data_IF_136755776095
#
_entry.id   IF_136755776095
#
_cell.length_a   1.000
_cell.length_b   1.000
_cell.length_c   1.000
_cell.angle_alpha   90.00
_cell.angle_beta   90.00
_cell.angle_gamma   90.00
#
_symmetry.space_group_name_H-M   'P 1'
#
loop_
_entity.id
_entity.type
_entity.pdbx_description
1 polymer ?
#
# COMPACT_ATOMS: atom_id res chain seq x y z
N UNK A 1 -2.17 -23.27 24.47
CA UNK A 1 -1.11 -23.50 23.32
C UNK A 1 -1.97 -23.04 22.45
N UNK A 2 -1.53 -21.71 22.06
CA UNK A 2 -1.96 -21.37 20.73
C UNK A 2 -1.54 -22.20 19.42
N UNK A 3 -2.83 -22.79 18.69
CA UNK A 3 -2.25 -23.27 17.31
C UNK A 3 -1.73 -22.79 16.53
N UNK A 4 -0.31 -23.30 16.01
CA UNK A 4 0.31 -22.81 15.11
C UNK A 4 -0.21 -23.09 14.05
N UNK A 5 -1.39 -22.52 13.69
CA UNK A 5 -2.07 -22.53 12.23
C UNK A 5 -1.12 -21.99 11.33
N UNK A 6 -0.68 -23.52 11.02
CA UNK A 6 0.03 -23.46 9.75
C UNK A 6 -0.38 -23.06 8.14
N UNK A 7 0.40 -22.06 7.91
CA UNK A 7 -0.25 -20.77 6.92
C UNK A 7 -0.08 -21.65 5.35
N UNK A 8 -1.67 -21.76 4.90
CA UNK A 8 -1.61 -22.38 4.00
C UNK A 8 -1.70 -21.20 2.71
N UNK A 9 -0.70 -21.35 1.71
CA UNK A 9 -0.89 -20.19 0.59
C UNK A 9 -2.38 -20.58 -0.13
N UNK A 10 -2.65 -19.27 -0.74
CA UNK A 10 -4.00 -19.82 -1.96
C UNK A 10 -3.23 -20.26 -3.03
N UNK A 11 -4.09 -21.22 -3.92
CA UNK A 11 -3.64 -21.73 -4.88
C UNK A 11 -4.46 -20.97 -6.45
N UNK A 12 -5.85 -20.08 -6.11
CA UNK A 12 -6.13 -19.38 -7.28
C UNK A 12 -6.39 -17.77 -7.07
N UNK A 13 -6.31 -17.35 -8.36
CA UNK A 13 -6.32 -15.69 -7.73
C UNK A 13 -8.00 -15.64 -7.11
N UNK A 14 -8.52 -16.40 -7.15
CA UNK A 14 -10.49 -16.04 -6.59
C UNK A 14 -10.23 -16.52 -5.42
N UNK A 15 -9.72 -17.39 -4.60
CA UNK A 15 -9.07 -17.24 -3.65
C UNK A 15 -8.53 -16.45 -2.65
N UNK A 16 -7.82 -15.87 -3.42
CA UNK A 16 -6.91 -14.63 -3.40
C UNK A 16 -7.83 -13.26 -2.88
N UNK A 17 -9.03 -12.99 -3.96
CA UNK A 17 -9.16 -11.67 -4.11
C UNK A 17 -10.18 -11.96 -3.10
N UNK A 18 -10.69 -13.14 -2.11
CA UNK A 18 -11.62 -13.12 -1.07
C UNK A 18 -11.20 -13.02 0.17
N UNK A 19 -9.35 -12.76 0.63
CA UNK A 19 -8.89 -12.49 1.61
C UNK A 19 -8.68 -11.10 2.10
N UNK A 20 -8.85 -10.97 3.46
CA UNK A 20 -8.52 -9.65 3.81
C UNK A 20 -7.21 -9.46 3.29
N UNK A 21 -7.11 -8.02 3.12
CA UNK A 21 -5.75 -7.28 2.61
C UNK A 21 -6.11 -7.11 0.64
N UNK A 22 -6.24 -8.37 0.25
CA UNK A 22 -5.49 -8.68 -1.26
C UNK A 22 -6.32 -7.37 -2.16
N UNK A 23 -7.40 -6.90 -1.98
CA UNK A 23 -7.77 -6.08 -2.54
C UNK A 23 -7.08 -5.00 -2.58
N UNK A 24 -6.75 -4.20 -1.18
CA UNK A 24 -5.69 -3.45 -0.62
C UNK A 24 -4.86 -3.32 -1.36
N UNK A 25 -3.80 -4.49 -1.25
CA UNK A 25 -2.58 -4.89 -1.90
C UNK A 25 -2.85 -4.22 -3.31
N UNK A 26 -3.50 -5.19 -3.85
CA UNK A 26 -3.35 -4.25 -5.43
C UNK A 26 -4.10 -2.87 -5.99
N UNK A 27 -4.74 -3.06 -4.96
CA UNK A 27 -5.31 -1.10 -4.93
C UNK A 27 -4.11 -0.40 -4.94
N UNK A 28 -3.02 -0.35 -3.82
CA UNK A 28 -1.63 0.55 -3.62
C UNK A 28 -1.23 0.24 -4.84
N UNK A 29 -0.58 -0.96 -5.05
CA UNK A 29 0.31 -1.51 -6.15
C UNK A 29 0.00 -1.02 -7.46
N UNK A 30 -1.34 -1.21 -7.44
CA UNK A 30 -1.82 -0.24 -8.80
C UNK A 30 -1.74 1.45 -9.18
N UNK A 31 -1.10 2.07 -8.13
CA UNK A 31 -0.80 3.54 -8.04
C UNK A 31 0.86 3.62 -8.49
N UNK A 32 1.31 2.68 -8.07
CA UNK A 32 2.39 2.42 -8.29
C UNK A 32 3.69 1.69 -7.86
N UNK A 33 4.63 1.30 -7.44
CA UNK A 33 5.75 0.76 -6.39
C UNK A 33 5.51 1.30 -5.43
N UNK A 34 5.57 0.03 -4.11
CA UNK A 34 5.81 0.14 -2.73
C UNK A 34 6.53 -0.52 -2.43
N UNK A 35 7.22 0.18 -1.19
CA UNK A 35 7.96 -1.12 0.30
C UNK A 35 7.12 -1.68 0.91
N UNK A 36 7.49 -2.88 1.96
CA UNK A 36 6.86 -3.26 3.14
C UNK A 36 6.07 -2.26 3.84
N UNK A 37 7.16 -1.49 4.50
CA UNK A 37 6.43 -0.04 5.28
C UNK A 37 5.45 1.23 4.66
N UNK A 38 5.85 1.36 3.50
CA UNK A 38 4.14 2.21 3.19
C UNK A 38 3.17 1.16 2.90
N UNK A 39 3.07 -0.35 2.24
CA UNK A 39 2.26 -1.45 2.14
C UNK A 39 1.69 -1.07 4.01
N UNK A 40 2.11 -1.53 4.83
CA UNK A 40 2.04 -1.36 5.96
C UNK A 40 1.20 0.09 6.84
N UNK A 41 2.09 0.92 6.13
CA UNK A 41 0.73 2.59 6.82
C UNK A 41 -0.39 2.25 5.90
N UNK A 42 -0.11 2.16 5.03
CA UNK A 42 -1.74 2.09 4.41
C UNK A 42 -2.33 1.22 4.55
N UNK A 43 -2.06 -0.15 5.19
CA UNK A 43 -3.33 -1.23 5.01
C UNK A 43 -3.78 -1.25 6.56
N UNK A 44 -5.02 -1.84 6.57
CA UNK A 44 -5.75 -1.91 8.49
C UNK A 44 -5.31 -3.47 8.34
N UNK A 45 -4.41 -4.39 8.22
CA UNK A 45 -3.98 -5.53 8.74
C UNK A 45 -2.78 -5.62 8.88
N UNK A 46 -2.72 -6.70 10.40
CA UNK A 46 -1.18 -6.82 10.38
C UNK A 46 0.09 -7.15 9.66
N UNK A 47 1.15 -6.56 9.87
CA UNK A 47 2.60 -7.63 8.98
C UNK A 47 2.38 -8.47 8.27
N UNK A 48 2.08 -9.69 9.52
CA UNK A 48 2.18 -11.18 8.97
C UNK A 48 0.62 -11.30 8.29
N UNK A 49 -0.19 -10.58 8.32
CA UNK A 49 -1.20 -10.60 6.83
C UNK A 49 -0.81 -10.17 5.49
N UNK A 50 0.05 -9.30 5.61
CA UNK A 50 0.07 -8.09 4.62
C UNK A 50 2.08 -9.19 3.98
N UNK A 51 2.66 -9.79 5.06
CA UNK A 51 3.35 -10.62 4.28
C UNK A 51 2.90 -12.04 3.64
N UNK A 52 1.84 -12.71 4.67
CA UNK A 52 1.05 -13.59 3.81
C UNK A 52 0.42 -13.47 2.48
N UNK A 53 -0.21 -12.05 2.27
CA UNK A 53 -0.87 -11.60 1.33
C UNK A 53 -0.03 -11.09 -0.17
N UNK A 54 1.16 -10.95 0.65
CA UNK A 54 2.80 -10.59 -0.87
C UNK A 54 3.00 -11.90 -1.33
N UNK A 55 3.23 -13.47 -0.04
CA UNK A 55 3.61 -14.23 -0.83
C UNK A 55 3.11 -14.91 -1.79
N UNK A 56 1.48 -15.05 -1.53
CA UNK A 56 0.35 -15.11 -2.35
C UNK A 56 0.36 -14.66 -3.75
N UNK A 57 0.72 -13.22 -3.68
CA UNK A 57 0.57 -12.57 -5.07
C UNK A 57 1.47 -12.81 -5.45
N UNK A 58 2.83 -13.22 -4.95
CA UNK A 58 4.17 -13.20 -5.75
C UNK A 58 3.62 -14.35 -6.31
N UNK A 59 3.27 -15.64 -5.55
CA UNK A 59 3.43 -16.83 -5.99
C UNK A 59 2.33 -17.16 -7.36
N UNK A 60 1.42 -16.06 -7.02
CA UNK A 60 0.25 -16.50 -8.13
C UNK A 60 0.90 -15.21 -9.86
N UNK A 61 1.92 -14.97 -9.35
CA UNK A 61 2.52 -13.69 -10.14
C UNK A 61 1.75 -12.38 -10.50
N UNK A 62 0.77 -12.44 -9.98
CA UNK A 62 0.43 -10.55 -9.53
C UNK A 62 1.41 -9.55 -9.35
N UNK A 63 2.11 -9.74 -8.32
CA UNK A 63 3.31 -9.01 -8.32
C UNK A 63 4.80 -9.88 -8.22
N UNK A 64 6.10 -9.00 -8.60
CA UNK A 64 7.26 -9.18 -8.22
C UNK A 64 7.88 -8.07 -7.68
N UNK A 65 9.05 -8.86 -6.73
CA UNK A 65 9.72 -7.97 -5.61
C UNK A 65 11.44 -7.68 -6.27
N UNK A 66 11.56 -6.79 -6.14
CA UNK A 66 12.95 -6.16 -6.82
C UNK A 66 13.72 -5.22 -5.37
N UNK A 67 14.95 -5.82 -5.74
CA UNK A 67 16.04 -5.13 -4.33
C UNK A 67 16.20 -3.28 -5.00
N UNK A 68 15.76 -2.61 -4.51
CA UNK A 68 16.51 -1.75 -4.71
C UNK A 68 17.58 -0.87 -4.31
N UNK A 69 18.81 -0.17 -4.27
CA UNK A 69 19.46 0.26 -3.71
C UNK A 69 19.22 2.02 -2.95
N UNK A 70 18.98 2.11 -2.09
CA UNK A 70 18.63 3.70 -1.31
C UNK A 70 19.40 3.97 -0.21
N UNK A 71 19.24 5.59 -0.06
CA UNK A 71 20.18 6.46 0.70
C UNK A 71 20.20 5.62 1.96
N UNK A 72 19.40 4.76 2.74
CA UNK A 72 19.92 4.16 3.63
C UNK A 72 19.89 2.26 3.89
N UNK A 73 19.81 2.12 2.23
CA UNK A 73 20.80 0.46 2.47
C UNK A 73 19.52 -0.06 1.25
N UNK A 74 19.24 -1.22 1.05
CA UNK A 74 19.03 -1.78 0.12
C UNK A 74 17.10 -2.11 0.84
N UNK A 75 16.38 -2.03 -0.18
CA UNK A 75 14.74 -2.03 0.62
C UNK A 75 14.17 -3.14 -0.84
N UNK A 76 13.15 -3.75 -0.36
CA UNK A 76 12.57 -4.84 -1.18
C UNK A 76 11.22 -3.45 -1.56
N UNK A 77 11.10 -3.76 -3.13
CA UNK A 77 10.14 -2.57 -3.70
C UNK A 77 8.81 -4.10 -4.66
N UNK A 78 7.90 -3.58 -4.16
CA UNK A 78 6.83 -4.79 -4.85
C UNK A 78 6.54 -3.95 -6.09
N UNK A 79 6.11 -4.55 -7.25
CA UNK A 79 5.57 -3.64 -8.34
C UNK A 79 4.20 -4.87 -8.85
N UNK A 80 3.75 -4.63 -9.25
CA UNK A 80 2.35 -5.49 -10.19
C UNK A 80 3.26 -5.80 -11.19
N UNK A 81 2.51 -7.16 -11.56
CA UNK A 81 2.70 -7.82 -13.09
C UNK A 81 1.70 -7.56 -14.03
N UNK A 82 2.36 -7.53 -15.65
CA UNK A 82 1.30 -7.41 -16.26
C UNK A 82 0.08 -7.94 -16.13
N UNK A 83 -0.16 -9.34 -15.18
CA UNK A 83 -1.25 -9.61 -15.11
C UNK A 83 -1.92 -8.70 -13.84
N UNK A 84 -0.96 -8.81 -12.80
CA UNK A 84 -1.11 -8.28 -11.57
C UNK A 84 -1.86 -7.19 -12.03
N UNK A 85 -1.67 -6.02 -13.12
CA UNK A 85 -2.29 -5.06 -13.65
C UNK A 85 -3.37 -4.95 -14.36
N UNK A 86 -3.50 -5.71 -15.26
CA UNK A 86 -4.59 -6.46 -15.98
C UNK A 86 -5.98 -6.32 -14.94
N UNK A 87 -5.59 -7.39 -13.67
CA UNK A 87 -6.36 -7.16 -12.57
C UNK A 87 -7.11 -5.88 -11.98
N UNK A 88 -5.96 -5.49 -11.71
CA UNK A 88 -6.21 -4.38 -10.97
C UNK A 88 -6.88 -3.07 -11.40
N UNK A 89 -6.54 -2.95 -13.12
CA UNK A 89 -7.18 -1.90 -14.10
C UNK A 89 -8.92 -2.59 -13.64
N UNK A 90 -9.30 -3.82 -13.92
CA UNK A 90 -10.40 -4.56 -13.85
C UNK A 90 -11.02 -4.23 -12.27
N UNK A 91 -10.73 -3.77 -11.52
CA UNK A 91 -11.15 -3.55 -9.95
C UNK A 91 -11.12 -2.23 -10.18
N UNK A 92 -10.59 -1.50 -11.03
CA UNK A 92 -10.91 0.35 -11.27
C UNK A 92 -12.12 0.12 -11.92
N UNK A 93 -12.01 -0.68 -13.06
CA UNK A 93 -13.77 -0.84 -13.60
C UNK A 93 -14.72 -0.74 -13.12
N UNK A 94 -14.31 -1.72 -11.88
CA UNK A 94 -16.01 -2.40 -11.30
C UNK A 94 -15.91 -1.38 -10.15
N UNK A 95 -15.04 -0.81 -10.09
CA UNK A 95 -14.93 0.43 -8.17
C UNK A 95 -14.72 -0.08 -6.97
N UNK A 96 -14.49 -1.63 -7.36
CA UNK A 96 -13.66 -2.18 -6.50
C UNK A 96 -12.51 -1.31 -5.40
N UNK A 97 -11.35 -0.99 -6.68
CA UNK A 97 -10.35 -0.08 -5.96
C UNK A 97 -10.91 1.29 -5.56
N UNK A 98 -12.10 1.81 -5.70
CA UNK A 98 -12.53 3.33 -5.31
C UNK A 98 -13.35 2.99 -4.08
N UNK A 99 -14.01 1.99 -4.26
CA UNK A 99 -15.09 1.53 -2.55
C UNK A 99 -13.67 1.42 -1.41
N UNK A 100 -12.61 0.60 -1.85
CA UNK A 100 -11.80 0.01 -0.68
C UNK A 100 -10.88 1.57 -0.28
N UNK A 101 -10.58 2.34 -1.84
CA UNK A 101 -10.32 3.88 -0.91
C UNK A 101 -11.10 4.63 0.07
N UNK A 102 -12.26 4.56 -0.01
CA UNK A 102 -13.39 5.32 0.56
C UNK A 102 -13.76 4.65 1.88
N UNK A 103 -14.06 3.55 1.97
CA UNK A 103 -13.67 2.93 3.18
C UNK A 103 -12.83 3.01 4.62
N UNK A 104 -10.90 2.90 3.73
CA UNK A 104 -9.59 3.42 4.35
C UNK A 104 -10.17 5.18 4.49
N UNK A 105 -10.69 5.82 3.88
CA UNK A 105 -10.82 7.34 4.30
C UNK A 105 -12.05 7.43 5.42
N UNK A 106 -12.81 6.98 5.05
CA UNK A 106 -14.19 6.70 6.10
C UNK A 106 -13.66 6.21 8.07
N UNK A 107 -12.78 5.11 7.83
CA UNK A 107 -12.06 4.56 9.03
C UNK A 107 -11.12 5.39 9.42
N UNK A 108 -10.21 6.04 8.66
CA UNK A 108 -9.22 7.37 9.37
C UNK A 108 -9.97 8.24 9.86
N UNK A 109 -10.94 8.82 9.06
CA UNK A 109 -12.02 9.51 9.49
C UNK A 109 -12.82 9.18 11.24
N UNK A 110 -13.13 8.07 11.54
CA UNK A 110 -13.69 7.34 12.75
C UNK A 110 -12.80 7.79 13.28
N UNK A 111 -11.32 7.04 13.49
CA UNK A 111 -10.31 6.92 14.09
C UNK A 111 -9.92 8.44 14.65
N UNK A 112 -10.09 9.01 13.83
CA UNK A 112 -10.04 10.81 14.38
C UNK A 112 -10.88 11.37 14.97
N UNK A 113 -11.85 11.17 15.04
CA UNK A 113 -13.31 11.42 15.94
C UNK A 113 -13.62 10.52 17.26
N UNK A 114 -12.77 9.39 17.28
CA UNK A 114 -13.14 8.23 18.59
C UNK A 114 -11.37 9.13 19.43
N UNK A 115 -10.67 9.49 18.91
CA UNK A 115 -9.78 9.87 19.72
C UNK A 115 -9.97 11.76 20.12
N UNK A 116 -10.86 12.07 19.51
CA UNK A 116 -10.98 13.40 19.73
C UNK A 116 -12.14 12.95 20.87
N UNK A 117 -12.55 12.17 21.01
CA UNK A 117 -13.99 11.49 22.32
C UNK A 117 -13.07 10.93 23.38
N UNK A 118 -11.98 10.20 22.91
CA UNK A 118 -11.11 10.21 23.92
C UNK A 118 -10.09 11.03 25.17
N UNK A 119 -10.28 12.10 23.97
CA UNK A 119 -9.40 13.66 24.46
C UNK A 119 -10.27 14.19 25.67
N UNK A 120 -12.11 13.84 24.88
CA UNK A 120 -13.03 15.50 25.39
C UNK A 120 -13.01 14.26 26.53
N UNK A 121 -13.33 13.07 26.83
CA UNK A 121 -13.75 11.96 28.04
C UNK A 121 -12.32 12.62 29.37
N UNK A 122 -10.76 12.35 28.66
CA UNK A 122 -10.08 12.61 29.44
C UNK A 122 -10.13 14.08 30.17
N UNK A 123 -10.48 15.09 29.90
CA UNK A 123 -10.34 16.07 30.12
C UNK A 123 -11.86 16.92 30.33
N UNK A 124 -12.66 15.73 30.32
CA UNK A 124 -14.26 15.95 31.30
C UNK A 124 -14.75 14.90 31.89
N UNK A 125 -14.08 14.56 32.96
CA UNK A 125 -14.18 13.15 33.62
C UNK A 125 -15.65 13.34 34.85
N UNK A 126 -15.68 14.79 35.14
CA UNK A 126 -16.75 15.21 35.93
C UNK A 126 -18.30 14.78 34.95
N UNK A 127 -18.59 15.51 33.58
CA UNK A 127 -19.35 14.78 32.71
C UNK A 127 -20.17 13.60 32.94
N UNK A 128 -19.10 12.82 33.04
CA UNK A 128 -19.13 10.93 33.11
C UNK A 128 -19.22 10.72 34.81
N UNK A 129 -18.98 11.39 35.68
CA UNK A 129 -19.22 10.98 36.79
C UNK A 129 -20.32 11.32 37.12
N UNK A 130 -21.87 11.72 36.88
CA UNK A 130 -22.89 12.14 37.09
C UNK A 130 -23.39 11.13 36.91
N UNK A 131 -23.45 9.82 36.53
CA UNK A 131 -23.87 9.18 36.05
C UNK A 131 -24.03 7.46 36.79
N UNK A 132 -25.25 7.11 37.59
CA UNK A 132 -24.77 5.86 38.44
C UNK A 132 -23.97 5.06 37.92
N UNK A 133 -23.67 4.86 37.03
CA UNK A 133 -22.85 3.91 36.36
C UNK A 133 -21.37 4.49 35.85
N UNK A 134 -20.70 5.30 36.18
CA UNK A 134 -19.69 6.02 36.49
C UNK A 134 -18.92 6.02 37.85
N UNK A 135 -18.45 4.84 37.75
CA UNK A 135 -17.30 4.56 38.73
C UNK A 135 -15.99 5.29 38.57
N UNK A 136 -15.30 5.93 39.04
CA UNK A 136 -14.02 6.55 39.06
C UNK A 136 -12.94 6.35 38.02
N UNK A 137 -12.90 4.47 38.68
CA UNK A 137 -11.64 4.07 38.03
C UNK A 137 -12.45 3.33 36.77
N UNK A 138 -13.43 3.47 36.33
CA UNK A 138 -14.59 3.44 35.06
C UNK A 138 -13.91 4.45 33.98
N UNK A 139 -13.92 5.87 34.19
CA UNK A 139 -13.78 7.39 33.06
C UNK A 139 -12.37 7.20 33.24
N UNK A 140 -11.82 7.54 34.27
CA UNK A 140 -10.35 8.05 34.17
C UNK A 140 -9.60 6.62 33.95
N UNK A 141 -8.17 6.95 33.32
CA UNK A 141 -6.96 6.02 33.05
C UNK A 141 -6.61 5.36 34.56
N UNK A 142 -6.54 4.54 35.13
CA UNK A 142 -5.50 4.28 36.37
C UNK A 142 -4.60 4.66 35.91
N UNK A 143 -3.83 5.47 36.68
CA UNK A 143 -2.57 5.79 36.82
C UNK A 143 -1.48 4.74 37.01
N UNK A 144 -1.63 3.67 37.52
CA UNK A 144 -0.86 2.44 37.60
C UNK A 144 -1.00 1.45 36.51
N UNK A 145 -1.94 1.50 35.80
CA UNK A 145 -2.16 0.80 33.96
C UNK A 145 -1.79 1.74 33.20
N UNK A 146 -0.39 2.21 32.84
CA UNK A 146 -0.53 2.86 31.53
C UNK A 146 -1.02 2.47 30.83
N UNK A 147 -1.25 3.15 29.26
CA UNK A 147 -2.31 3.04 28.48
C UNK A 147 -2.05 1.24 28.20
N UNK A 148 -2.91 0.50 27.96
CA UNK A 148 -3.12 -1.33 28.04
C UNK A 148 -1.76 -1.09 27.04
N UNK A 149 -1.32 -2.12 27.21
CA UNK A 149 0.39 -2.39 26.25
C UNK A 149 -0.05 -2.59 24.63
N UNK A 150 -1.58 -3.16 24.67
CA UNK A 150 -2.44 -3.39 23.41
C UNK A 150 -2.70 -2.09 22.72
N UNK A 151 -2.26 -1.17 22.66
CA UNK A 151 -2.45 0.12 22.62
C UNK A 151 -1.17 0.80 21.97
N UNK A 152 -0.16 0.47 22.92
CA UNK A 152 1.30 1.06 23.04
C UNK A 152 2.10 0.13 21.64
N UNK A 153 1.76 -0.82 21.67
CA UNK A 153 2.34 -1.98 20.33
C UNK A 153 1.98 -1.69 19.04
N UNK A 154 1.08 -0.70 18.68
CA UNK A 154 0.60 -0.53 17.49
C UNK A 154 1.48 1.04 16.89
N UNK A 155 2.19 1.44 18.25
CA UNK A 155 2.68 2.70 17.79
C UNK A 155 4.66 2.71 17.94
N UNK A 156 4.48 2.00 18.71
CA UNK A 156 6.30 1.16 19.06
C UNK A 156 6.73 0.35 17.96
N UNK A 157 5.72 -0.26 17.03
CA UNK A 157 6.76 -1.01 15.68
C UNK A 157 6.97 -0.57 14.58
N UNK A 158 6.93 0.93 14.75
CA UNK A 158 7.35 1.96 13.59
C UNK A 158 9.09 2.37 13.78
N UNK A 159 9.93 1.73 15.14
CA UNK A 159 10.90 2.13 15.13
C UNK A 159 11.69 1.12 15.95
N UNK A 160 12.18 -0.06 15.01
CA UNK A 160 13.55 -0.96 14.73
C UNK A 160 13.64 -1.82 13.91
N UNK A 161 13.67 -1.04 12.83
CA UNK A 161 14.03 -2.10 11.38
C UNK A 161 15.57 -2.17 10.96
N UNK A 162 16.45 -2.33 11.94
CA UNK A 162 17.82 -2.41 11.13
C UNK A 162 18.35 -3.74 12.24
N UNK A 163 18.57 -4.74 11.91
CA UNK A 163 19.92 -5.38 11.97
C UNK A 163 19.22 -6.82 11.38
N UNK A 164 19.38 -7.14 10.17
CA UNK A 164 20.13 -8.32 9.29
C UNK A 164 20.91 -9.00 9.34
N UNK A 165 21.86 -9.43 10.02
CA UNK A 165 23.04 -9.93 9.75
C UNK A 165 23.22 -10.99 9.09
N UNK A 166 23.78 -10.81 7.94
CA UNK A 166 23.78 -11.83 6.86
C UNK A 166 25.39 -12.50 7.52
N UNK A 167 25.61 -13.76 7.82
CA UNK A 167 26.83 -13.87 8.11
C UNK A 167 27.14 -14.90 6.81
N UNK A 168 28.22 -14.76 6.34
CA UNK A 168 29.31 -14.72 5.17
C UNK A 168 29.41 -16.79 5.55
N UNK A 169 29.28 -17.30 4.53
CA UNK A 169 29.95 -18.20 4.58
C UNK A 169 30.37 -18.67 3.00
N UNK A 170 31.80 -17.79 3.12
CA UNK A 170 32.64 -18.05 1.68
C UNK A 170 33.53 -19.58 1.81
N UNK A 171 33.37 -20.78 1.56
CA UNK A 171 33.56 -22.27 1.30
C UNK A 171 34.21 -22.62 0.40
N UNK A 172 35.50 -21.94 -0.71
CA UNK A 172 35.96 -22.87 -2.21
C UNK A 172 35.99 -23.77 -1.61
N UNK A 173 35.93 -24.82 -2.58
CA UNK A 173 36.82 -25.79 -2.79
C UNK A 173 36.88 -26.59 -4.11
N UNK A 174 38.04 -26.82 -5.09
CA UNK A 174 38.25 -27.04 -6.04
C UNK A 174 38.03 -28.30 -6.92
N UNK A 175 37.73 -28.97 -8.09
CA UNK A 175 38.41 -30.28 -8.72
C UNK A 175 37.94 -30.20 -10.10
N UNK A 176 39.14 -29.86 -10.69
CA UNK A 176 39.11 -29.84 -12.09
C UNK A 176 39.06 -31.47 -12.62
N UNK A 177 38.54 -32.03 -13.47
CA UNK A 177 38.84 -32.84 -14.51
C UNK A 177 38.24 -32.42 -15.85
N UNK A 178 39.72 -32.42 -16.59
CA UNK A 178 39.29 -32.30 -18.16
C UNK A 178 38.35 -33.56 -18.82
N UNK A 179 38.13 -33.06 -20.09
CA UNK A 179 37.81 -34.02 -21.15
C UNK A 179 37.36 -32.85 -22.19
N UNK A 180 37.99 -33.71 -23.49
CA UNK A 180 38.16 -32.94 -24.66
C UNK A 180 36.86 -33.68 -25.75
N UNK A 181 37.39 -32.50 -26.87
CA UNK A 181 36.79 -32.90 -28.47
C UNK A 181 35.62 -31.83 -28.54
N UNK A 182 35.26 -31.24 -29.80
CA UNK A 182 36.07 -31.80 -31.21
C UNK A 182 35.72 -30.10 -31.93
N UNK A 183 36.65 -30.04 -33.08
CA UNK A 183 36.38 -28.89 -34.42
C UNK A 183 34.77 -28.85 -34.49
N UNK A 184 34.65 -28.02 -35.41
CA UNK A 184 34.77 -27.56 -36.89
C UNK A 184 34.42 -26.41 -37.29
N UNK A 185 35.50 -26.08 -37.63
CA UNK A 185 35.09 -24.36 -38.68
C UNK A 185 34.03 -24.72 -39.44
N UNK A 186 33.46 -23.37 -40.02
CA UNK A 186 33.00 -23.23 -41.12
C UNK A 186 33.16 -21.56 -41.69
N UNK A 187 33.84 -20.52 -42.34
CA UNK A 187 33.64 -19.38 -42.92
C UNK A 187 32.94 -18.79 -43.66
N UNK A 188 33.06 -17.49 -43.69
CA UNK A 188 32.70 -16.36 -44.40
C UNK A 188 30.98 -15.95 -45.02
N UNK A 189 30.78 -15.15 -44.23
CA UNK A 189 30.41 -14.14 -45.08
C UNK A 189 30.61 -12.57 -44.85
N UNK A 190 31.37 -11.48 -45.28
CA UNK A 190 31.53 -9.93 -45.32
C UNK A 190 30.39 -9.46 -46.37
N UNK A 191 29.56 -8.64 -45.25
CA UNK A 191 29.11 -7.36 -46.00
C UNK A 191 28.56 -6.21 -45.39
N UNK A 192 29.59 -4.95 -45.92
CA UNK A 192 29.29 -3.85 -45.43
C UNK A 192 29.85 -3.37 -46.80
N UNK A 193 28.60 -2.05 -47.20
CA UNK A 193 28.49 -0.84 -46.39
C UNK A 193 27.23 -0.20 -46.99
N UNK A 194 27.15 1.43 -46.28
CA UNK A 194 26.22 2.41 -47.03
C UNK A 194 25.17 2.80 -46.71
N UNK A 195 25.05 3.91 -45.38
CA UNK A 195 24.81 4.86 -45.56
C UNK A 195 23.38 5.43 -46.36
N UNK A 196 22.37 6.19 -45.35
CA UNK A 196 21.70 7.80 -45.59
C UNK A 196 21.58 8.12 -44.16
N UNK A 197 21.67 9.72 -43.86
CA UNK A 197 21.07 10.52 -43.08
C UNK A 197 19.88 11.19 -43.04
N UNK A 198 19.22 11.94 -42.49
CA UNK A 198 17.40 12.03 -42.29
C UNK A 198 17.10 13.23 -43.79
N UNK A 199 15.62 13.38 -43.24
CA UNK A 199 15.28 14.50 -43.39
C UNK A 199 14.72 15.44 -42.43
N UNK A 200 14.68 16.65 -42.58
CA UNK A 200 14.28 17.89 -41.67
C UNK A 200 12.43 18.57 -41.48
N UNK A 201 12.01 18.92 -40.53
CA UNK A 201 11.00 20.10 -40.98
C UNK A 201 9.58 19.61 -41.40
N UNK A 202 8.54 20.03 -40.62
CA UNK A 202 7.15 20.16 -40.91
C UNK A 202 7.16 21.42 -39.59
N UNK A 203 7.69 22.90 -39.33
CA UNK A 203 6.50 23.41 -38.46
C UNK A 203 5.41 24.18 -39.39
N UNK A 204 4.11 23.73 -38.94
CA UNK A 204 3.17 24.60 -39.38
C UNK A 204 2.28 24.72 -37.74
N UNK A 205 1.93 25.59 -37.46
CA UNK A 205 1.50 26.67 -37.26
C UNK A 205 -0.57 27.13 -37.63
N UNK A 206 -0.51 27.13 -36.57
CA UNK A 206 -2.23 28.38 -36.93
C UNK A 206 -2.57 28.48 -35.26
N UNK A 207 -2.23 29.15 -34.48
CA UNK A 207 -3.83 30.43 -34.34
C UNK A 207 -5.30 29.88 -33.82
N UNK A 208 -5.34 30.55 -32.81
CA UNK A 208 -6.66 31.17 -32.39
C UNK A 208 -8.12 30.61 -31.27
N UNK A 209 -8.14 31.70 -30.59
CA UNK A 209 -9.43 31.75 -30.27
C UNK A 209 -9.58 31.44 -28.36
N UNK A 210 -9.53 32.42 -27.74
CA UNK A 210 -10.62 33.17 -27.66
C UNK A 210 -11.85 32.48 -27.29
N UNK A 211 -11.58 33.20 -25.94
CA UNK A 211 -13.15 33.87 -25.11
C UNK A 211 -13.48 33.07 -23.80
N UNK A 212 -13.32 33.86 -22.84
CA UNK A 212 -14.37 34.94 -22.48
C UNK A 212 -15.68 34.41 -21.92
N UNK A 213 -15.54 34.81 -20.84
CA UNK A 213 -17.16 34.78 -20.16
C UNK A 213 -17.41 33.89 -19.23
N UNK A 214 -18.04 34.54 -17.55
CA UNK A 214 -18.46 34.70 -16.73
C UNK A 214 -19.91 34.42 -16.96
N UNK A 215 -20.29 33.92 -15.75
CA UNK A 215 -21.58 34.44 -15.03
C UNK A 215 -21.11 33.78 -13.45
N UNK A 216 -21.44 34.93 -12.54
CA UNK A 216 -21.98 35.26 -11.43
C UNK A 216 -23.32 34.80 -11.56
N UNK A 217 -24.06 34.75 -10.61
CA UNK A 217 -25.30 34.45 -9.75
C UNK A 217 -25.71 33.15 -8.77
N UNK A 218 -25.95 32.97 -7.75
CA UNK A 218 -26.58 33.86 -7.11
C UNK A 218 -27.03 33.33 -5.60
N UNK A 219 -26.65 34.59 -4.87
CA UNK A 219 -27.00 34.30 -3.55
C UNK A 219 -28.57 34.00 -3.50
N UNK A 220 -29.05 33.00 -2.56
CA UNK A 220 -30.00 32.65 -2.03
C UNK A 220 -30.10 33.04 -0.76
N UNK A 221 -30.34 33.69 0.14
CA UNK A 221 -30.67 34.02 1.79
C UNK A 221 -32.22 33.64 1.71
N UNK A 222 -32.81 33.18 2.77
CA UNK A 222 -34.27 32.98 3.18
C UNK A 222 -34.07 32.19 4.86
N UNK A 223 -33.69 32.22 5.78
CA UNK A 223 -34.20 33.80 6.58
C UNK A 223 -35.46 32.78 7.22
N UNK A 224 -35.74 32.19 8.11
CA UNK A 224 -37.31 32.45 9.13
C UNK A 224 -38.59 32.00 8.65
N UNK A 225 -38.81 30.74 9.61
CA UNK A 225 -40.19 31.61 10.31
C UNK A 225 -40.09 29.69 11.39
N UNK A 226 -40.23 30.73 13.00
CA UNK A 226 -40.85 29.88 14.04
C UNK A 226 -41.98 29.72 13.65
N UNK A 227 -43.23 28.99 14.16
CA UNK A 227 -43.85 29.43 15.09
C UNK A 227 -44.66 28.04 15.50
N UNK A 228 -45.06 28.21 17.20
CA UNK A 228 -45.68 27.14 18.08
C UNK A 228 -46.88 27.28 17.77
N UNK A 229 -47.80 26.46 18.54
CA UNK A 229 -48.98 25.91 18.50
C UNK A 229 -50.07 25.14 18.02
N UNK A 230 -50.70 23.94 18.61
CA UNK A 230 -51.46 24.11 19.73
C UNK A 230 -51.61 22.40 20.18
#
# INVERSE_FOLDING_TARGET
MADNDEYEPCETIWEFLQLKGSVGLLTLLNEGPRTFSELESEMEITSTTISRRRIDADDLGLLTVELESGDHGTKHVYTLTDMGERLAKQMVLNEAASNYKEMRRHQRELEAKTEETIAWVRENPGELLQYTEAQEGRVKPNERTGIPSELEEIRSDKEDSDEETDADDSGGENSSTDDANDQEETETSDNSPERAQPPSDKISGDLGGSNMNRTQGTLGNNANDETESK
#
